data_IF_681295758616
#
_entry.id   IF_681295758616
#
_cell.length_a   1.000
_cell.length_b   1.000
_cell.length_c   1.000
_cell.angle_alpha   90.00
_cell.angle_beta   90.00
_cell.angle_gamma   90.00
#
_symmetry.space_group_name_H-M   'P 1'
#
loop_
_entity.id
_entity.type
_entity.pdbx_description
1 polymer ?
#
# COMPACT_ATOMS: atom_id res chain seq x y z
N UNK A 1 10.96 -10.55 41.89
CA UNK A 1 9.73 -11.11 40.84
C UNK A 1 7.98 -10.93 40.14
N UNK A 2 7.72 -9.91 41.75
CA UNK A 2 6.34 -9.50 40.75
C UNK A 2 6.27 -8.55 39.77
N UNK A 3 7.92 -7.90 39.45
CA UNK A 3 7.83 -6.61 38.48
C UNK A 3 8.49 -7.13 37.32
N UNK A 4 8.67 -8.12 37.51
CA UNK A 4 9.15 -9.21 36.12
C UNK A 4 7.73 -9.81 35.40
N UNK A 5 7.09 -10.42 36.03
CA UNK A 5 5.67 -10.60 35.30
C UNK A 5 4.93 -9.85 34.86
N UNK A 6 4.80 -8.03 35.18
CA UNK A 6 4.15 -7.67 35.09
C UNK A 6 4.81 -6.69 33.64
N UNK A 7 6.45 -6.47 33.51
CA UNK A 7 7.34 -6.48 32.42
C UNK A 7 6.52 -8.07 31.11
N UNK A 8 6.92 -8.83 31.37
CA UNK A 8 6.14 -9.83 30.17
C UNK A 8 4.89 -9.79 30.07
N UNK A 9 4.04 -9.07 31.05
CA UNK A 9 2.81 -9.08 30.40
C UNK A 9 1.96 -8.11 29.63
N UNK A 10 2.78 -6.66 30.13
CA UNK A 10 2.89 -5.64 28.80
C UNK A 10 3.33 -5.85 27.79
N UNK A 11 4.33 -6.87 27.53
CA UNK A 11 5.08 -6.77 26.29
C UNK A 11 4.07 -7.64 25.61
N UNK A 12 2.89 -8.51 26.01
CA UNK A 12 2.18 -9.11 25.03
C UNK A 12 0.98 -8.34 24.75
N UNK A 13 0.82 -7.49 25.48
CA UNK A 13 -0.56 -7.04 25.16
C UNK A 13 -0.07 -5.81 24.16
N UNK A 14 0.85 -5.30 24.30
CA UNK A 14 1.57 -4.30 22.43
C UNK A 14 1.61 -5.15 21.62
N UNK A 15 2.26 -6.52 21.41
CA UNK A 15 2.14 -7.61 20.19
C UNK A 15 0.81 -7.61 19.83
N UNK A 16 -0.53 -7.89 20.42
CA UNK A 16 -1.80 -7.88 20.10
C UNK A 16 -2.60 -6.65 19.44
N UNK A 17 -1.84 -5.25 19.37
CA UNK A 17 -2.27 -4.25 18.87
C UNK A 17 -1.81 -4.16 17.43
N UNK A 18 -0.88 -4.80 16.87
CA UNK A 18 -0.38 -4.39 15.54
C UNK A 18 -0.58 -5.38 14.54
N UNK A 19 -2.20 -5.30 13.78
CA UNK A 19 -2.77 -5.99 13.36
C UNK A 19 -1.89 -5.83 11.62
N UNK A 20 -1.73 -6.45 10.80
CA UNK A 20 -0.47 -5.97 9.61
C UNK A 20 -1.94 -5.74 8.84
N UNK A 21 -1.71 -4.38 8.20
CA UNK A 21 -2.11 -3.47 7.54
C UNK A 21 -1.99 -3.62 5.70
N UNK A 22 -2.35 -5.09 5.18
CA UNK A 22 -2.13 -5.57 3.80
C UNK A 22 -2.93 -4.30 2.39
N UNK A 23 -1.93 -4.12 1.83
CA UNK A 23 -2.36 -3.51 0.78
C UNK A 23 -4.01 -4.10 -0.30
N UNK A 24 -3.46 -5.31 -0.29
CA UNK A 24 -4.71 -6.06 -1.30
C UNK A 24 -5.95 -5.93 -0.83
N UNK A 25 -5.86 -5.70 0.68
CA UNK A 25 -7.29 -5.62 1.42
C UNK A 25 -7.86 -4.11 1.19
N UNK A 26 -6.87 -2.79 -0.34
CA UNK A 26 -7.90 -1.97 -0.14
C UNK A 26 -8.30 -1.73 -1.39
N UNK A 27 -9.58 -0.53 -1.10
CA UNK A 27 -10.70 -0.52 -2.16
C UNK A 27 -9.82 -0.02 -3.60
N UNK A 28 -8.56 1.10 -3.53
CA UNK A 28 -7.82 0.96 -4.59
C UNK A 28 -6.54 -0.12 -5.23
N UNK A 29 -6.68 -0.90 -4.80
CA UNK A 29 -5.69 -2.46 -4.81
C UNK A 29 -5.82 -2.70 -6.34
N UNK A 30 -5.17 -2.56 -7.16
CA UNK A 30 -5.23 -3.33 -8.51
C UNK A 30 -3.74 -3.59 -8.39
N UNK A 31 -3.93 -4.93 -10.04
CA UNK A 31 -3.22 -5.67 -10.17
C UNK A 31 -3.15 -5.90 -11.73
N UNK A 32 -1.75 -6.15 -12.04
CA UNK A 32 -1.81 -6.59 -13.76
C UNK A 32 -2.60 -7.90 -14.08
N UNK A 33 -3.49 -8.31 -14.76
CA UNK A 33 -4.06 -9.58 -15.19
C UNK A 33 -2.86 -11.06 -15.13
N UNK A 34 -1.61 -10.70 -15.23
CA UNK A 34 -0.60 -12.06 -15.63
C UNK A 34 0.27 -11.08 -14.21
N UNK A 35 -0.02 -10.03 -13.26
CA UNK A 35 1.14 -10.26 -12.23
C UNK A 35 0.73 -10.88 -11.00
N UNK A 36 1.47 -11.07 -9.86
CA UNK A 36 0.99 -11.66 -8.71
C UNK A 36 1.19 -10.74 -7.45
N UNK A 37 0.28 -10.85 -6.65
CA UNK A 37 -0.18 -9.31 -5.15
C UNK A 37 1.18 -8.75 -5.34
N UNK A 38 1.73 -9.56 -4.83
CA UNK A 38 3.31 -8.65 -4.57
C UNK A 38 3.79 -7.85 -5.30
N UNK A 39 3.34 -7.39 -6.45
CA UNK A 39 3.59 -6.79 -7.66
C UNK A 39 2.08 -5.45 -7.78
N UNK A 40 1.32 -5.50 -6.38
CA UNK A 40 0.03 -4.61 -7.18
C UNK A 40 0.44 -3.16 -6.97
N UNK A 41 -0.29 -2.56 -7.76
CA UNK A 41 -0.33 -1.05 -7.40
C UNK A 41 -1.39 -0.19 -6.70
N UNK A 42 -1.34 0.94 -6.42
CA UNK A 42 -2.83 2.29 -5.74
C UNK A 42 -3.03 3.22 -6.19
N UNK A 43 -4.40 2.51 -6.66
CA UNK A 43 -5.10 3.54 -7.82
C UNK A 43 -5.29 4.85 -7.30
N UNK A 44 -5.11 5.05 -5.94
CA UNK A 44 -5.16 6.56 -5.38
C UNK A 44 -3.54 7.69 -5.67
N UNK A 45 -2.72 6.73 -6.11
CA UNK A 45 -1.33 7.42 -6.67
C UNK A 45 -1.23 7.60 -8.29
N UNK A 46 -1.63 8.13 -8.59
CA UNK A 46 -0.98 7.80 -10.28
C UNK A 46 0.01 8.53 -10.92
N UNK A 47 1.14 7.72 -11.40
CA UNK A 47 2.24 8.20 -11.80
C UNK A 47 1.84 8.72 -13.34
N UNK A 48 2.15 9.87 -13.14
CA UNK A 48 2.20 10.76 -14.84
C UNK A 48 3.44 10.15 -14.94
N UNK A 49 3.97 9.65 -16.44
CA UNK A 49 4.47 8.86 -17.06
C UNK A 49 4.82 10.28 -18.07
N UNK A 50 5.45 10.90 -17.95
CA UNK A 50 5.95 12.21 -19.08
C UNK A 50 6.89 10.65 -20.14
N UNK A 51 6.29 10.62 -21.38
CA UNK A 51 7.06 10.08 -22.05
C UNK A 51 8.27 9.95 -22.57
N UNK A 52 9.01 8.72 -22.39
CA UNK A 52 10.72 9.13 -22.19
C UNK A 52 11.31 10.43 -23.58
N UNK A 53 10.52 9.21 -24.77
CA UNK A 53 10.57 10.60 -26.37
C UNK A 53 10.10 11.65 -25.80
N UNK A 54 9.12 12.53 -24.96
CA UNK A 54 9.08 13.90 -25.17
C UNK A 54 10.42 14.32 -24.74
N UNK A 55 11.70 14.03 -24.57
CA UNK A 55 12.47 15.04 -24.06
C UNK A 55 13.31 14.71 -25.28
N UNK A 56 13.02 14.28 -26.04
CA UNK A 56 13.56 14.02 -27.48
C UNK A 56 13.01 14.52 -28.39
N UNK A 57 11.63 14.50 -28.55
CA UNK A 57 10.72 14.95 -29.58
C UNK A 57 9.89 16.00 -29.43
N UNK A 58 9.46 16.82 -27.98
CA UNK A 58 8.72 17.62 -28.08
C UNK A 58 6.96 16.82 -27.50
N UNK A 59 6.72 15.65 -28.10
CA UNK A 59 5.23 15.35 -28.75
C UNK A 59 4.71 14.70 -27.37
N UNK A 60 3.62 15.15 -26.87
CA UNK A 60 2.73 14.97 -25.48
C UNK A 60 2.05 13.77 -26.62
N UNK A 61 2.25 12.82 -26.80
CA UNK A 61 1.71 11.36 -27.04
C UNK A 61 0.72 10.82 -25.69
N UNK A 62 -0.66 10.25 -26.07
CA UNK A 62 -1.39 9.84 -25.04
C UNK A 62 -0.45 9.46 -23.59
N UNK A 63 -1.20 10.44 -22.83
CA UNK A 63 -0.54 9.88 -21.50
C UNK A 63 -1.40 8.48 -20.92
N UNK A 64 -0.14 7.50 -20.75
CA UNK A 64 -0.68 6.23 -20.24
C UNK A 64 -0.33 6.47 -18.86
N UNK A 65 -1.43 6.69 -17.93
CA UNK A 65 -1.50 6.45 -16.26
C UNK A 65 -0.86 5.36 -15.85
N UNK A 66 0.14 4.91 -15.12
CA UNK A 66 0.80 4.40 -14.42
C UNK A 66 -0.20 4.65 -12.94
N UNK A 67 0.23 3.74 -12.06
CA UNK A 67 0.30 3.93 -10.72
C UNK A 67 1.34 3.35 -9.80
N UNK A 68 1.17 4.16 -8.98
CA UNK A 68 2.43 3.68 -7.77
C UNK A 68 2.17 2.28 -7.29
N UNK A 69 3.37 1.42 -7.21
CA UNK A 69 3.58 0.36 -6.45
C UNK A 69 2.78 0.68 -4.93
N UNK A 70 2.29 -0.50 -3.97
CA UNK A 70 1.64 -0.80 -2.94
C UNK A 70 2.72 -0.46 -2.29
N UNK A 71 4.05 -1.53 -2.42
CA UNK A 71 5.35 -0.91 -1.90
C UNK A 71 5.63 0.21 -1.30
N UNK A 72 5.43 1.00 -1.91
CA UNK A 72 6.10 2.89 -2.20
C UNK A 72 5.21 3.89 -1.51
N UNK A 73 3.77 3.22 -2.10
CA UNK A 73 2.64 4.10 -1.17
C UNK A 73 1.93 4.04 -0.19
N UNK A 74 2.17 2.79 0.45
CA UNK A 74 1.92 2.23 2.41
C UNK A 74 2.97 3.48 2.91
N UNK A 75 2.45 4.18 2.64
CA UNK A 75 2.42 5.16 3.87
C UNK A 75 1.69 5.86 4.55
N UNK A 76 0.31 5.49 4.57
CA UNK A 76 -0.97 5.55 5.66
C UNK A 76 -1.48 4.36 5.78
N UNK A 77 -1.39 4.37 7.48
CA UNK A 77 -1.93 3.34 8.10
C UNK A 77 -3.47 3.79 8.40
N UNK A 78 -3.45 5.00 8.61
CA UNK A 78 -5.00 5.02 8.89
C UNK A 78 -5.98 4.40 7.99
N UNK A 79 -5.62 4.27 6.39
CA UNK A 79 -6.25 3.82 4.91
C UNK A 79 -6.74 2.52 5.27
N UNK A 80 -5.73 1.83 5.02
CA UNK A 80 -6.17 0.29 4.32
C UNK A 80 -5.53 -0.37 5.79
N UNK A 81 -6.08 -1.90 5.38
CA UNK A 81 -6.13 -2.96 6.76
C UNK A 81 -7.69 -2.70 7.27
N UNK A 82 -7.87 -3.85 8.00
CA UNK A 82 -9.45 -4.25 8.45
C UNK A 82 -9.95 -2.48 9.50
N UNK A 83 -9.24 -2.14 10.08
CA UNK A 83 -9.38 -1.10 10.48
C UNK A 83 -9.09 0.15 10.02
N UNK A 84 -9.03 -0.05 8.65
CA UNK A 84 -8.65 1.51 7.79
C UNK A 84 -10.21 2.09 7.13
N UNK A 85 -10.13 3.38 6.98
CA UNK A 85 -11.57 3.52 6.25
C UNK A 85 -11.63 2.83 4.58
N UNK A 86 -10.83 2.57 4.00
CA UNK A 86 -10.73 2.14 2.58
C UNK A 86 -10.55 0.72 2.33
N UNK A 87 -10.74 -0.15 3.58
CA UNK A 87 -10.57 -1.27 3.34
C UNK A 87 -11.80 -1.87 2.88
N UNK A 88 -11.62 -3.33 2.05
CA UNK A 88 -12.37 -4.08 1.18
C UNK A 88 -12.21 -5.37 1.08
N UNK A 89 -13.13 -5.85 1.53
CA UNK A 89 -13.13 -7.41 1.44
C UNK A 89 -12.90 -7.96 0.52
N UNK A 90 -11.74 -8.83 -0.36
CA UNK A 90 -11.53 -9.26 -1.58
C UNK A 90 -11.96 -10.67 -1.41
#
# INVERSE_FOLDING_TARGET
MKSIFLLIFYTMISAHAVKPKLCVNCKFFTKGFFTSNNFGRCLMFPKEELNDNFLVTGIKDKKYIEYTYCSIARNFDSKCGKEGKLYKKK
#
